data_IF_493194351288
#
_entry.id   IF_493194351288
#
_cell.length_a   1.000
_cell.length_b   1.000
_cell.length_c   1.000
_cell.angle_alpha   90.00
_cell.angle_beta   90.00
_cell.angle_gamma   90.00
#
_symmetry.space_group_name_H-M   'P 1'
#
loop_
_entity.id
_entity.type
_entity.pdbx_description
1 polymer ?
#
# COMPACT_ATOMS: atom_id res chain seq x y z
N UNK A 1 -3.87 -22.43 -35.46
CA UNK A 1 -4.07 -21.45 -35.21
C UNK A 1 -2.81 -20.44 -35.81
N UNK A 2 -2.85 -19.62 -37.03
CA UNK A 2 -1.66 -18.99 -37.44
C UNK A 2 -0.56 -18.28 -36.55
N UNK A 3 0.42 -18.66 -36.77
CA UNK A 3 1.90 -18.25 -36.13
C UNK A 3 1.74 -16.75 -36.06
N UNK A 4 1.60 -16.18 -37.11
CA UNK A 4 1.49 -14.37 -37.76
C UNK A 4 0.64 -13.70 -36.76
N UNK A 5 -0.47 -14.87 -36.79
CA UNK A 5 -1.56 -13.84 -35.94
C UNK A 5 -1.13 -13.76 -34.58
N UNK A 6 -0.64 -15.02 -34.14
CA UNK A 6 -0.36 -15.06 -32.12
C UNK A 6 0.38 -13.84 -32.29
N UNK A 7 1.87 -13.62 -32.92
CA UNK A 7 2.64 -12.56 -33.05
C UNK A 7 1.93 -11.47 -33.07
N UNK A 8 1.35 -10.88 -33.97
CA UNK A 8 0.65 -10.20 -34.37
C UNK A 8 0.02 -9.47 -32.85
N UNK A 9 -0.66 -10.13 -32.75
CA UNK A 9 -1.69 -9.79 -31.25
C UNK A 9 -0.94 -9.54 -30.14
N UNK A 10 0.32 -10.54 -29.46
CA UNK A 10 1.01 -10.01 -28.61
C UNK A 10 2.19 -9.33 -29.05
N UNK A 11 1.75 -8.96 -30.08
CA UNK A 11 2.94 -7.27 -29.82
C UNK A 11 1.89 -6.03 -29.44
N UNK A 12 0.84 -6.20 -30.27
CA UNK A 12 -0.40 -5.29 -30.14
C UNK A 12 -0.55 -5.03 -28.74
N UNK A 13 -0.39 -6.36 -28.27
CA UNK A 13 -0.99 -6.36 -26.61
C UNK A 13 -0.12 -6.11 -25.29
N UNK A 14 1.34 -6.19 -25.88
CA UNK A 14 2.42 -5.97 -25.28
C UNK A 14 2.86 -4.16 -25.61
N UNK A 15 2.33 -3.58 -26.77
CA UNK A 15 1.99 -1.92 -26.98
C UNK A 15 0.90 -1.21 -26.06
N UNK A 16 -0.17 -1.91 -25.96
CA UNK A 16 -1.34 -1.47 -25.09
C UNK A 16 -0.79 -1.49 -23.59
N UNK A 17 -0.34 -2.89 -23.12
CA UNK A 17 0.19 -2.96 -21.61
C UNK A 17 1.41 -1.76 -21.67
N UNK A 18 2.16 -1.30 -22.23
CA UNK A 18 3.24 -0.56 -22.48
C UNK A 18 2.72 0.99 -21.88
N UNK A 19 1.96 1.12 -22.65
CA UNK A 19 1.21 2.63 -22.68
C UNK A 19 0.31 2.89 -21.38
N UNK A 20 -0.76 1.69 -20.86
CA UNK A 20 -1.32 1.59 -19.60
C UNK A 20 -0.23 1.89 -18.22
N UNK A 21 0.91 1.11 -18.45
CA UNK A 21 1.98 1.12 -17.40
C UNK A 21 2.68 2.58 -17.01
N UNK A 22 2.61 2.87 -18.38
CA UNK A 22 3.37 4.65 -18.04
C UNK A 22 2.17 5.38 -17.39
N UNK A 23 1.11 5.52 -17.96
CA UNK A 23 -0.08 6.06 -17.75
C UNK A 23 -0.60 5.84 -15.68
N UNK A 24 -0.29 4.60 -15.60
CA UNK A 24 0.11 4.23 -14.16
C UNK A 24 0.64 5.31 -13.54
N UNK A 25 2.04 5.31 -13.87
CA UNK A 25 3.46 5.80 -13.46
C UNK A 25 2.89 6.90 -13.13
N UNK A 26 2.43 7.94 -14.18
CA UNK A 26 2.22 9.00 -14.32
C UNK A 26 0.87 9.20 -13.13
N UNK A 27 0.10 8.72 -12.69
CA UNK A 27 -1.22 8.84 -12.09
C UNK A 27 -0.68 8.95 -10.53
N UNK A 28 0.85 7.67 -10.69
CA UNK A 28 1.37 7.79 -9.57
C UNK A 28 2.15 8.98 -8.86
N UNK A 29 2.57 9.44 -10.04
CA UNK A 29 3.46 10.75 -9.51
C UNK A 29 2.54 11.89 -9.27
N UNK A 30 1.13 11.80 -9.86
CA UNK A 30 0.11 12.79 -9.80
C UNK A 30 -0.15 12.71 -8.02
N UNK A 31 -0.38 11.55 -7.52
CA UNK A 31 -0.76 10.83 -5.93
C UNK A 31 0.49 11.37 -5.09
N UNK A 32 1.58 11.22 -5.50
CA UNK A 32 2.43 12.08 -4.82
C UNK A 32 2.73 13.17 -4.60
N UNK A 33 2.42 14.09 -5.80
CA UNK A 33 2.35 15.51 -5.26
C UNK A 33 1.11 16.08 -4.41
N UNK A 34 0.20 15.30 -4.89
CA UNK A 34 -1.10 15.46 -4.25
C UNK A 34 -1.19 14.91 -2.63
N UNK A 35 -0.30 14.08 -2.52
CA UNK A 35 -0.22 13.60 -0.96
C UNK A 35 1.27 14.82 -0.12
N UNK A 36 2.07 15.36 -1.31
CA UNK A 36 2.65 16.15 -0.33
C UNK A 36 2.21 17.24 -0.11
N UNK A 37 1.20 18.20 -1.01
CA UNK A 37 0.74 19.44 -1.09
C UNK A 37 -0.73 19.22 -0.42
N UNK A 38 -0.69 17.78 0.07
CA UNK A 38 -2.15 17.72 1.27
C UNK A 38 -3.67 18.16 0.20
N UNK A 39 -3.36 18.05 -1.42
CA UNK A 39 -4.24 18.71 -1.95
C UNK A 39 -5.74 17.77 -2.48
N UNK A 40 -5.28 16.85 -1.51
CA UNK A 40 -6.71 15.73 -1.07
C UNK A 40 -7.55 16.34 -0.26
N UNK A 41 -7.16 17.43 0.97
CA UNK A 41 -7.50 17.82 1.57
C UNK A 41 -8.88 18.68 1.39
N UNK A 42 -10.10 18.37 0.34
CA UNK A 42 -11.04 18.87 -0.31
C UNK A 42 -12.41 18.77 0.79
N UNK A 43 -13.03 20.15 1.12
CA UNK A 43 -14.85 19.81 1.21
C UNK A 43 -15.74 18.52 0.97
N UNK A 44 -15.66 17.65 2.12
CA UNK A 44 -16.23 16.42 1.86
C UNK A 44 -15.57 15.14 1.79
N UNK A 45 -14.54 15.52 1.47
CA UNK A 45 -13.48 14.20 1.73
C UNK A 45 -12.67 14.02 3.20
N UNK A 46 -12.48 12.93 2.84
CA UNK A 46 -12.00 11.44 4.31
C UNK A 46 -11.18 11.34 4.10
N UNK A 47 -10.38 11.06 3.48
CA UNK A 47 -8.75 10.54 3.18
C UNK A 47 -8.30 10.41 1.72
N UNK A 48 -6.76 10.38 1.30
CA UNK A 48 -6.67 10.51 0.19
C UNK A 48 -7.18 9.07 -0.57
N UNK A 49 -7.11 8.35 -0.33
CA UNK A 49 -7.88 7.01 -0.73
C UNK A 49 -9.35 7.08 -2.03
N UNK A 50 -10.22 8.15 -1.12
CA UNK A 50 -11.25 8.17 -1.14
C UNK A 50 -11.15 9.49 -2.10
N UNK A 51 -10.60 10.42 -2.34
CA UNK A 51 -9.76 11.80 -2.99
C UNK A 51 -9.69 10.92 -4.49
N UNK A 52 -8.80 9.87 -4.23
CA UNK A 52 -8.12 9.48 -5.31
C UNK A 52 -8.95 8.64 -6.08
N UNK A 53 -9.96 7.06 -5.52
CA UNK A 53 -11.30 6.92 -6.14
C UNK A 53 -11.82 7.44 -6.37
N UNK A 54 -12.45 8.20 -5.91
CA UNK A 54 -13.48 9.18 -6.97
C UNK A 54 -13.00 10.07 -8.00
N UNK A 55 -11.79 10.67 -8.18
CA UNK A 55 -10.92 11.51 -9.02
C UNK A 55 -10.46 10.87 -10.36
N UNK A 56 -10.68 9.31 -10.33
CA UNK A 56 -9.80 8.43 -11.11
C UNK A 56 -10.79 7.29 -11.68
N UNK A 57 -12.41 7.52 -11.08
CA UNK A 57 -13.09 6.28 -10.81
C UNK A 57 -12.67 5.01 -10.52
N UNK A 58 -12.02 4.76 -9.68
CA UNK A 58 -11.17 3.55 -9.18
C UNK A 58 -11.49 2.67 -8.25
N UNK A 59 -11.47 1.52 -7.99
CA UNK A 59 -11.91 0.96 -6.40
C UNK A 59 -10.89 1.27 -5.82
N UNK A 60 -11.44 1.33 -4.25
CA UNK A 60 -10.83 1.47 -3.42
C UNK A 60 -9.74 0.32 -3.11
N UNK A 61 -9.63 -0.34 -3.60
CA UNK A 61 -8.31 -1.16 -3.53
C UNK A 61 -7.17 -0.87 -4.43
N UNK A 62 -7.66 -0.11 -5.45
CA UNK A 62 -6.62 0.09 -6.71
C UNK A 62 -6.24 1.54 -6.38
N UNK A 63 -6.99 2.38 -5.75
CA UNK A 63 -6.63 3.65 -4.79
C UNK A 63 -5.50 3.60 -4.17
N UNK A 64 -5.46 2.20 -2.80
CA UNK A 64 -4.80 2.55 -2.48
C UNK A 64 -3.40 1.81 -2.38
N UNK A 65 -3.35 1.10 -3.52
CA UNK A 65 -2.04 0.37 -4.38
C UNK A 65 -1.77 1.90 -4.84
N UNK A 66 -2.15 2.64 -5.47
CA UNK A 66 -1.22 4.19 -6.22
C UNK A 66 -0.47 4.39 -5.19
N UNK A 67 -1.55 5.25 -3.88
CA UNK A 67 -1.23 5.61 -2.61
C UNK A 67 0.03 4.89 -1.77
N UNK A 68 0.18 3.64 -1.67
CA UNK A 68 1.12 2.74 -1.46
C UNK A 68 2.43 2.99 -1.84
N UNK A 69 2.19 2.71 -3.50
CA UNK A 69 3.59 3.29 -4.48
C UNK A 69 3.71 4.41 -4.48
N UNK A 70 2.86 5.67 -4.52
CA UNK A 70 3.02 6.83 -3.88
C UNK A 70 4.06 7.45 -2.91
N UNK A 71 4.01 6.95 -1.96
CA UNK A 71 4.38 6.77 -0.53
C UNK A 71 5.59 6.74 -0.87
N UNK A 72 6.56 5.36 -1.62
CA UNK A 72 7.92 4.99 -1.53
C UNK A 72 8.35 4.99 -2.57
N UNK A 73 7.48 5.79 -3.69
CA UNK A 73 8.67 6.35 -5.14
C UNK A 73 10.15 6.44 -4.63
N UNK A 74 10.17 7.52 -3.84
CA UNK A 74 11.61 8.26 -3.68
C UNK A 74 12.24 7.42 -3.44
N UNK A 75 11.61 6.03 -2.40
CA UNK A 75 12.95 5.04 -2.20
C UNK A 75 13.39 3.67 -3.24
N UNK A 76 12.81 3.62 -4.10
CA UNK A 76 12.67 3.17 -5.38
C UNK A 76 13.29 4.17 -6.58
N UNK A 77 13.69 4.79 -6.77
CA UNK A 77 13.80 4.87 -8.34
C UNK A 77 13.90 4.43 -9.68
N UNK A 78 15.06 3.19 -9.16
CA UNK A 78 15.01 1.97 -10.14
C UNK A 78 13.74 1.56 -10.61
N UNK A 79 13.28 0.65 -9.52
CA UNK A 79 11.69 0.28 -9.88
C UNK A 79 10.43 1.24 -10.62
N UNK A 80 10.79 2.50 -10.14
CA UNK A 80 9.54 3.97 -10.78
C UNK A 80 10.10 4.21 -12.12
N UNK A 81 11.15 4.02 -12.27
CA UNK A 81 11.86 4.80 -13.69
C UNK A 81 11.62 3.36 -14.79
N UNK A 82 11.72 2.56 -14.12
CA UNK A 82 10.98 1.00 -15.20
C UNK A 82 9.53 1.58 -15.06
N UNK A 83 9.02 2.10 -13.94
CA UNK A 83 7.73 2.19 -14.70
C UNK A 83 7.08 2.84 -15.36
N UNK A 84 7.93 4.08 -15.22
CA UNK A 84 7.83 5.22 -15.70
C UNK A 84 7.87 4.83 -17.63
N UNK A 85 8.95 4.27 -17.88
CA UNK A 85 9.38 3.77 -18.80
C UNK A 85 7.75 2.83 -19.39
N UNK A 86 7.29 1.96 -18.62
CA UNK A 86 5.58 1.24 -19.51
C UNK A 86 6.37 -0.19 -19.04
N UNK A 87 7.87 -0.39 -18.56
CA UNK A 87 8.36 -1.73 -18.48
C UNK A 87 8.06 -2.51 -17.19
N UNK A 88 7.40 -1.93 -16.40
CA UNK A 88 6.43 -2.66 -15.22
C UNK A 88 5.07 -2.09 -15.13
N UNK A 89 4.01 -3.09 -14.42
CA UNK A 89 2.71 -3.26 -14.30
C UNK A 89 2.76 -2.37 -12.97
N UNK A 90 1.41 -1.92 -12.67
CA UNK A 90 1.04 -1.37 -11.66
C UNK A 90 1.36 -2.66 -10.12
N UNK A 91 1.12 -3.34 -10.63
CA UNK A 91 0.34 -4.61 -9.80
C UNK A 91 2.25 -5.28 -9.42
N UNK A 92 3.22 -5.23 -10.17
CA UNK A 92 4.62 -5.74 -10.17
C UNK A 92 5.25 -4.47 -9.04
N UNK A 93 4.91 -3.56 -9.51
CA UNK A 93 5.54 -1.87 -8.65
C UNK A 93 5.27 -2.21 -7.39
N UNK A 94 3.77 -2.25 -7.32
CA UNK A 94 3.23 -2.51 -6.04
C UNK A 94 3.92 -3.44 -5.09
N UNK A 95 3.99 -4.79 -5.73
CA UNK A 95 4.94 -5.68 -5.00
C UNK A 95 6.32 -5.15 -4.45
N UNK A 96 7.47 -4.80 -5.89
CA UNK A 96 8.51 -4.39 -5.71
C UNK A 96 8.72 -3.41 -4.65
N UNK A 97 7.75 -1.90 -4.21
CA UNK A 97 7.87 -1.05 -3.45
C UNK A 97 7.80 -1.77 -2.16
N UNK A 98 7.55 -3.02 -1.62
CA UNK A 98 7.57 -3.63 -0.57
C UNK A 98 8.83 -4.22 0.10
N UNK A 99 9.61 -4.27 -0.88
CA UNK A 99 11.07 -4.62 -0.32
C UNK A 99 11.71 -3.42 0.48
N UNK A 100 12.84 -3.49 1.08
CA UNK A 100 13.89 -2.47 1.36
C UNK A 100 14.33 -1.65 0.30
N UNK A 101 14.33 -0.55 0.45
CA UNK A 101 15.00 0.61 -0.41
C UNK A 101 16.32 -0.10 -0.81
N UNK A 102 17.44 -0.23 -0.27
CA UNK A 102 18.77 -0.62 -0.80
C UNK A 102 18.93 -1.87 -1.48
N UNK A 103 17.55 -2.60 -2.14
CA UNK A 103 17.06 -4.04 -2.82
C UNK A 103 16.72 -3.02 -4.36
N UNK A 104 16.45 -2.08 -4.59
CA UNK A 104 15.65 -1.21 -5.56
C UNK A 104 16.27 -2.12 -6.96
N UNK A 105 17.37 -1.87 -6.89
CA UNK A 105 18.12 -2.61 -8.33
C UNK A 105 17.86 -3.76 -8.84
N UNK A 106 18.10 -4.45 -7.66
CA UNK A 106 18.16 -6.22 -7.69
C UNK A 106 16.16 -6.35 -8.22
N UNK A 107 15.51 -5.97 -7.42
CA UNK A 107 14.13 -5.80 -7.48
C UNK A 107 13.19 -5.59 -8.58
N UNK A 108 14.08 -4.65 -9.41
CA UNK A 108 13.32 -3.52 -10.43
C UNK A 108 14.02 -4.79 -11.70
N UNK A 109 15.11 -6.02 -11.48
CA UNK A 109 15.59 -6.64 -12.45
C UNK A 109 14.73 -8.25 -12.49
N UNK A 110 14.25 -8.29 -10.77
CA UNK A 110 13.81 -9.33 -10.90
C UNK A 110 11.93 -9.01 -11.61
N UNK A 111 11.66 -8.21 -10.99
CA UNK A 111 9.73 -7.66 -11.49
C UNK A 111 9.90 -7.63 -13.12
N UNK A 112 10.64 -7.59 -14.09
CA UNK A 112 11.01 -7.34 -15.43
C UNK A 112 10.64 -8.68 -15.64
N UNK A 113 11.19 -9.74 -15.06
CA UNK A 113 11.36 -11.26 -15.48
C UNK A 113 10.36 -12.13 -15.07
N UNK A 114 9.88 -11.30 -13.84
CA UNK A 114 8.65 -12.52 -13.16
C UNK A 114 7.28 -11.96 -13.47
N UNK A 115 6.36 -12.87 -13.19
CA UNK A 115 5.35 -12.96 -12.73
C UNK A 115 4.56 -12.39 -11.80
N UNK A 116 3.78 -11.43 -11.46
CA UNK A 116 3.63 -11.07 -10.20
C UNK A 116 3.50 -11.94 -9.02
N UNK A 117 2.96 -13.36 -9.30
CA UNK A 117 2.71 -14.37 -8.81
C UNK A 117 3.71 -14.74 -8.23
N UNK A 118 5.45 -14.69 -8.85
CA UNK A 118 6.75 -15.14 -8.84
C UNK A 118 7.25 -14.21 -7.81
N UNK A 119 6.96 -13.12 -8.14
CA UNK A 119 7.82 -11.99 -7.75
C UNK A 119 7.09 -11.80 -6.33
N UNK A 120 5.94 -12.01 -6.16
CA UNK A 120 5.42 -12.09 -4.83
C UNK A 120 5.86 -13.38 -3.57
N UNK A 121 6.25 -14.27 -4.64
CA UNK A 121 7.13 -15.37 -3.61
C UNK A 121 8.37 -14.96 -3.21
N UNK A 122 9.13 -14.49 -4.13
CA UNK A 122 10.29 -13.74 -4.13
C UNK A 122 10.58 -12.76 -3.08
N UNK A 123 9.67 -12.01 -3.14
CA UNK A 123 9.52 -11.09 -2.13
C UNK A 123 8.87 -11.49 -0.41
N UNK A 124 8.00 -12.45 -0.71
CA UNK A 124 8.02 -12.79 0.73
C UNK A 124 9.15 -13.93 1.38
N UNK A 125 9.75 -14.59 0.45
CA UNK A 125 10.73 -15.54 1.06
C UNK A 125 11.93 -15.46 1.35
N UNK A 126 11.98 -13.84 0.78
CA UNK A 126 12.84 -12.96 1.64
C UNK A 126 12.95 -11.97 2.12
N UNK A 127 12.42 -12.39 4.02
CA UNK A 127 12.40 -11.32 4.13
C UNK A 127 13.31 -10.51 4.41
N UNK A 128 13.71 -9.34 3.72
CA UNK A 128 14.39 -8.72 4.08
C UNK A 128 14.84 -7.62 5.04
N UNK A 129 15.51 -8.59 6.33
CA UNK A 129 16.70 -7.95 7.17
C UNK A 129 16.28 -7.05 7.03
N UNK A 130 15.62 -5.96 7.80
CA UNK A 130 15.99 -4.17 8.22
C UNK A 130 17.53 -4.17 8.60
N UNK A 131 18.01 -3.62 8.33
CA UNK A 131 19.00 -2.88 8.90
C UNK A 131 18.78 -2.30 10.51
N UNK A 132 17.76 -2.41 10.88
CA UNK A 132 17.72 -2.41 12.15
C UNK A 132 17.27 -3.44 12.99
N UNK A 133 18.20 -4.70 13.09
CA UNK A 133 17.98 -5.63 14.02
C UNK A 133 19.69 -5.79 14.73
N UNK A 134 20.53 -4.83 14.10
CA UNK A 134 21.79 -5.10 14.68
C UNK A 134 22.10 -4.10 15.71
N UNK A 135 21.58 -2.79 16.02
CA UNK A 135 21.96 -1.99 17.97
C UNK A 135 21.61 -2.96 18.90
N UNK A 136 22.92 -2.66 19.57
CA UNK A 136 23.66 -3.40 20.78
C UNK A 136 22.42 -3.66 21.94
N UNK A 137 21.38 -4.19 21.74
CA UNK A 137 20.37 -4.49 22.77
C UNK A 137 19.40 -5.51 22.63
N UNK A 138 20.29 -6.52 21.99
CA UNK A 138 18.89 -7.72 21.95
C UNK A 138 19.87 -9.11 22.82
N UNK A 139 20.05 -8.44 24.09
CA UNK A 139 20.28 -9.78 24.98
C UNK A 139 19.90 -8.72 26.25
N UNK A 140 18.26 -9.20 26.56
CA UNK A 140 17.73 -9.40 27.80
C UNK A 140 16.37 -9.71 27.92
N UNK A 141 16.04 -11.22 27.17
CA UNK A 141 15.08 -12.01 28.40
C UNK A 141 14.62 -11.33 29.64
N UNK A 142 13.31 -10.69 29.74
CA UNK A 142 12.91 -10.20 30.94
C UNK A 142 11.24 -10.45 30.31
N UNK A 143 10.70 -10.91 30.96
CA UNK A 143 9.41 -11.46 30.90
C UNK A 143 8.97 -10.58 31.72
N UNK A 144 8.04 -9.29 31.25
CA UNK A 144 6.93 -8.55 32.05
C UNK A 144 5.92 -9.01 32.69
N UNK A 145 6.08 -9.26 33.92
CA UNK A 145 5.23 -9.20 34.95
C UNK A 145 4.07 -7.97 34.48
N UNK A 146 2.96 -8.33 35.17
CA UNK A 146 1.59 -7.20 35.18
C UNK A 146 1.64 -6.02 36.11
N UNK A 147 2.26 -4.66 35.82
CA UNK A 147 2.42 -3.55 36.77
C UNK A 147 1.46 -2.78 35.87
N UNK A 148 0.33 -2.69 37.06
CA UNK A 148 -0.76 -1.82 37.35
C UNK A 148 -0.71 -0.13 37.60
N UNK A 149 -1.37 0.66 36.34
CA UNK A 149 -1.56 2.03 36.83
C UNK A 149 -0.66 2.73 35.98
N UNK A 150 -1.30 3.61 34.82
CA UNK A 150 -2.23 4.60 34.70
C UNK A 150 -2.35 5.18 33.52
N UNK A 151 -4.29 5.68 33.68
CA UNK A 151 -4.54 6.50 33.07
C UNK A 151 -5.56 6.32 31.42
N UNK A 152 -6.38 6.26 31.37
CA UNK A 152 -7.57 6.36 30.38
C UNK A 152 -7.58 7.27 29.20
N UNK A 153 -7.37 6.64 28.18
CA UNK A 153 -7.86 7.64 26.70
C UNK A 153 -8.51 6.86 26.18
N UNK A 154 -9.79 7.34 26.43
CA UNK A 154 -11.19 6.98 25.19
C UNK A 154 -10.94 7.12 23.85
N UNK A 155 -10.50 5.87 22.99
CA UNK A 155 -10.06 5.58 22.09
C UNK A 155 -10.98 5.78 21.50
N UNK A 156 -12.31 6.62 20.33
CA UNK A 156 -13.10 6.58 19.61
C UNK A 156 -12.89 6.20 18.12
N UNK A 157 -13.82 4.76 17.60
CA UNK A 157 -13.23 4.66 16.46
C UNK A 157 -14.67 4.65 15.56
N UNK A 158 -14.44 5.15 14.30
CA UNK A 158 -15.95 5.16 13.40
C UNK A 158 -15.07 4.26 11.76
N UNK A 159 -15.67 3.94 11.77
CA UNK A 159 -15.57 3.16 10.70
C UNK A 159 -16.71 1.76 10.20
N UNK A 160 -16.94 1.54 8.81
CA UNK A 160 -17.94 0.76 8.02
C UNK A 160 -17.41 -0.71 8.69
N UNK A 161 -18.47 -1.84 9.28
CA UNK A 161 -17.90 -3.06 9.68
C UNK A 161 -17.99 -3.87 8.03
N UNK A 162 -17.32 -4.84 8.28
CA UNK A 162 -17.79 -5.63 6.88
C UNK A 162 -18.76 -5.47 5.84
N UNK A 163 -19.97 -5.53 6.45
CA UNK A 163 -21.14 -5.49 5.95
C UNK A 163 -21.60 -3.92 5.55
N UNK A 164 -20.70 -3.32 4.98
CA UNK A 164 -21.36 -1.19 5.24
C UNK A 164 -21.60 -1.01 5.85
N UNK A 165 -22.19 -1.64 6.90
CA UNK A 165 -23.24 -0.53 7.93
C UNK A 165 -21.72 0.01 8.83
N UNK A 166 -21.95 1.34 9.25
CA UNK A 166 -21.25 2.39 10.02
C UNK A 166 -21.23 1.94 11.96
N UNK A 167 -20.29 1.49 12.13
CA UNK A 167 -19.88 0.86 13.53
C UNK A 167 -19.56 2.40 14.56
N UNK A 168 -19.27 2.68 15.24
CA UNK A 168 -18.87 3.27 16.54
C UNK A 168 -18.31 2.28 17.34
N UNK A 169 -16.80 2.29 17.61
CA UNK A 169 -16.79 1.51 18.52
C UNK A 169 -15.67 2.83 19.37
N UNK A 170 -15.73 2.53 20.84
CA UNK A 170 -15.56 3.19 22.11
C UNK A 170 -14.79 2.06 23.05
N UNK A 171 -13.60 2.60 23.59
CA UNK A 171 -13.18 2.04 24.82
C UNK A 171 -12.88 3.18 26.04
N UNK A 172 -14.36 2.53 26.50
CA UNK A 172 -14.67 3.65 27.85
C UNK A 172 -14.16 3.07 29.06
N UNK A 173 -13.90 4.22 30.01
CA UNK A 173 -13.65 3.28 31.50
C UNK A 173 -14.66 3.01 31.85
N UNK A 174 -14.76 1.90 33.33
CA UNK A 174 -15.33 1.02 33.94
C UNK A 174 -17.27 1.88 34.24
N UNK A 175 -16.47 3.19 34.46
CA UNK A 175 -17.47 3.79 34.74
C UNK A 175 -18.60 4.85 33.97
N UNK A 176 -17.76 4.97 33.30
CA UNK A 176 -18.24 5.39 31.91
C UNK A 176 -19.67 4.49 30.96
N UNK A 177 -18.97 3.24 30.68
CA UNK A 177 -19.96 2.43 30.20
C UNK A 177 -21.64 2.07 30.83
N UNK A 178 -21.43 2.16 32.24
CA UNK A 178 -22.41 2.10 33.03
C UNK A 178 -23.65 2.64 32.79
N UNK A 179 -23.95 3.85 31.64
CA UNK A 179 -24.80 4.15 31.11
C UNK A 179 -25.75 3.73 30.24
N UNK A 180 -24.89 2.57 29.32
CA UNK A 180 -25.62 1.94 28.74
C UNK A 180 -25.95 0.42 29.06
N UNK A 181 -25.21 -0.25 30.55
CA UNK A 181 -25.88 -1.40 30.99
C UNK A 181 -27.55 -1.26 31.53
N UNK A 182 -27.64 0.21 31.57
CA UNK A 182 -29.43 0.62 32.26
C UNK A 182 -30.26 0.40 31.25
N UNK A 183 -30.00 0.26 29.92
CA UNK A 183 -31.56 0.71 29.21
C UNK A 183 -31.32 -0.70 28.50
N UNK A 184 -31.08 -1.67 28.85
CA UNK A 184 -31.42 -3.26 27.85
C UNK A 184 -32.51 -3.99 28.74
#
# INVERSE_FOLDING_TARGET
MDERFIEALQTSLAGVCGHVNAQHARLVRLAEQALAGDAWMQIGLHSPTHWLAWQAGLSDTTARKILAVARRAEQHPRVMAAFDAGELSLDQVALAVKAPAYTDADICSLAKLLTVKQLSMVIRKYPFTSDEENGPDAASAIEPEPDTAHVAASMVSIGPDSDGIGQVRASLAPDDYRIFETAM
#
